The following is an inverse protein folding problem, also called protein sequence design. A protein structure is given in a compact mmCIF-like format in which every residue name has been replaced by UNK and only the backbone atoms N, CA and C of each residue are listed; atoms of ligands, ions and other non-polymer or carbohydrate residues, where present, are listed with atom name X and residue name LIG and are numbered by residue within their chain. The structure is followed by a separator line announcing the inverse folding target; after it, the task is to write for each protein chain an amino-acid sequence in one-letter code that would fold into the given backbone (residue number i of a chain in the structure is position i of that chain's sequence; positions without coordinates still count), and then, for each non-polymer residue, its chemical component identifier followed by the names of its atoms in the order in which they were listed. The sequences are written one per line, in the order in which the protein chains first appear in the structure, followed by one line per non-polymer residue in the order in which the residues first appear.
data_IF_370151837547
#
_entry.id   IF_370151837547
#
_cell.length_a   1.000
_cell.length_b   1.000
_cell.length_c   1.000
_cell.angle_alpha   90.00
_cell.angle_beta   90.00
_cell.angle_gamma   90.00
#
_symmetry.space_group_name_H-M   'P 1'
#
loop_
_entity.id
_entity.type
_entity.pdbx_description
1 polymer ?
#
# COMPACT_ATOMS: atom_id res chain seq x y z
N UNK A 1 -8.33 -4.60 -8.49
CA UNK A 1 -7.73 -5.49 -8.42
C UNK A 1 -8.07 -5.86 -10.00
N UNK A 2 -6.99 -6.63 -11.08
CA UNK A 2 -6.71 -6.53 -12.21
C UNK A 2 -6.45 -8.27 -12.28
N UNK A 3 -7.63 -8.77 -13.21
CA UNK A 3 -7.35 -10.40 -14.15
C UNK A 3 -6.40 -10.14 -14.97
N UNK A 4 -5.60 -10.86 -15.41
CA UNK A 4 -4.79 -10.67 -16.43
C UNK A 4 -4.35 -12.09 -17.26
N UNK A 5 -5.08 -12.29 -18.48
CA UNK A 5 -4.63 -13.86 -18.86
C UNK A 5 -3.38 -13.23 -20.37
N UNK A 6 -2.29 -13.87 -20.87
CA UNK A 6 -1.26 -13.31 -21.88
C UNK A 6 -1.83 -13.96 -22.96
N UNK A 7 -1.79 -14.33 -24.03
CA UNK A 7 -2.13 -15.09 -25.15
C UNK A 7 -1.59 -15.18 -26.38
N UNK A 8 -0.50 -16.11 -27.00
CA UNK A 8 -0.08 -15.96 -27.73
C UNK A 8 -0.57 -16.86 -29.18
N UNK A 9 -0.32 -16.37 -30.16
CA UNK A 9 -0.80 -17.08 -31.48
C UNK A 9 0.48 -17.30 -32.39
N UNK A 10 0.36 -19.10 -32.25
CA UNK A 10 1.85 -19.81 -32.88
C UNK A 10 0.61 -20.01 -34.65
N UNK A 11 1.52 -19.94 -35.95
CA UNK A 11 3.12 -19.43 -36.09
C UNK A 11 2.66 -17.95 -36.09
N UNK A 12 3.25 -16.89 -35.24
CA UNK A 12 2.41 -15.60 -35.58
C UNK A 12 2.90 -14.76 -34.09
N UNK A 13 2.68 -13.35 -34.84
CA UNK A 13 2.95 -12.11 -34.27
C UNK A 13 2.02 -11.69 -32.86
N UNK A 14 0.78 -12.36 -32.75
CA UNK A 14 -0.43 -11.65 -32.80
C UNK A 14 -0.19 -12.22 -31.23
N UNK A 15 0.43 -11.30 -30.46
CA UNK A 15 -0.11 -11.44 -29.22
C UNK A 15 -1.16 -10.49 -27.86
N UNK A 16 -1.78 -10.78 -27.21
CA UNK A 16 -3.50 -10.41 -26.94
C UNK A 16 -3.22 -10.31 -25.30
N UNK A 17 -3.69 -9.68 -24.90
CA UNK A 17 -3.82 -9.70 -23.38
C UNK A 17 -5.72 -9.13 -22.94
N UNK A 18 -6.20 -10.61 -22.21
CA UNK A 18 -7.44 -9.93 -21.96
C UNK A 18 -7.43 -9.20 -20.27
N UNK A 19 -7.76 -8.77 -20.17
CA UNK A 19 -7.78 -7.98 -18.85
C UNK A 19 -9.13 -7.37 -18.46
N UNK A 20 -9.47 -7.98 -16.80
CA UNK A 20 -10.52 -7.91 -16.15
C UNK A 20 -10.35 -7.37 -14.92
N UNK A 21 -10.77 -5.64 -15.20
CA UNK A 21 -10.73 -4.52 -14.06
C UNK A 21 -11.97 -4.81 -13.34
N UNK A 22 -12.08 -5.76 -12.31
CA UNK A 22 -12.58 -6.00 -10.89
C UNK A 22 -13.53 -4.84 -10.47
N UNK A 23 -12.70 -4.03 -10.14
CA UNK A 23 -13.77 -2.82 -9.63
C UNK A 23 -14.33 -1.97 -10.28
N UNK A 24 -13.94 -1.73 -11.46
CA UNK A 24 -15.14 -1.31 -12.85
C UNK A 24 -16.26 -2.05 -13.21
N UNK A 25 -15.70 -3.56 -12.95
CA UNK A 25 -16.30 -4.40 -14.00
C UNK A 25 -15.95 -4.37 -15.37
N UNK A 26 -14.77 -4.09 -15.61
CA UNK A 26 -14.64 -3.50 -17.43
C UNK A 26 -13.59 -4.91 -17.58
N UNK A 27 -14.00 -5.51 -18.78
CA UNK A 27 -13.69 -6.07 -19.69
C UNK A 27 -12.80 -5.92 -20.62
N UNK A 28 -11.31 -5.90 -21.07
CA UNK A 28 -10.68 -5.42 -21.82
C UNK A 28 -9.72 -6.93 -22.65
N UNK A 29 -9.63 -6.43 -24.02
CA UNK A 29 -8.44 -7.01 -24.94
C UNK A 29 -8.25 -6.40 -25.78
N UNK A 30 -6.74 -6.62 -25.50
CA UNK A 30 -5.29 -5.05 -25.87
C UNK A 30 -4.17 -6.72 -26.61
N UNK A 31 -4.30 -5.69 -28.01
CA UNK A 31 -3.03 -6.23 -28.61
C UNK A 31 -1.95 -5.52 -28.23
N UNK A 32 -1.28 -6.77 -27.82
CA UNK A 32 0.61 -6.21 -26.65
C UNK A 32 1.41 -4.94 -27.90
N UNK A 33 1.48 -5.25 -28.91
CA UNK A 33 2.64 -4.45 -29.90
C UNK A 33 1.81 -3.79 -30.63
N UNK A 34 0.83 -3.19 -30.50
CA UNK A 34 0.18 -2.20 -31.28
C UNK A 34 -0.36 -1.33 -30.65
N UNK A 35 0.50 -0.99 -29.09
CA UNK A 35 0.04 0.01 -28.62
C UNK A 35 0.15 1.27 -28.32
N UNK A 36 0.67 2.65 -29.01
CA UNK A 36 1.47 3.81 -28.46
C UNK A 36 0.53 4.59 -27.82
N UNK A 37 -0.03 4.66 -26.71
CA UNK A 37 -0.74 5.26 -25.62
C UNK A 37 -0.41 6.49 -25.83
N UNK A 38 0.86 6.85 -26.61
CA UNK A 38 1.57 8.26 -26.62
C UNK A 38 0.77 9.32 -27.78
N UNK A 39 0.74 8.35 -28.53
CA UNK A 39 0.03 9.04 -30.16
C UNK A 39 -1.13 9.36 -29.70
N UNK A 40 -2.08 9.25 -28.92
CA UNK A 40 -3.59 9.34 -28.81
C UNK A 40 -3.89 10.58 -27.92
N UNK A 41 -4.89 11.32 -28.51
CA UNK A 41 -5.22 12.45 -28.40
C UNK A 41 -6.44 12.15 -27.05
N UNK A 42 -6.02 12.34 -25.62
CA UNK A 42 -6.65 12.46 -24.45
C UNK A 42 -7.41 12.98 -24.61
N UNK A 43 -7.60 14.74 -25.19
CA UNK A 43 -8.23 15.74 -25.00
C UNK A 43 -9.51 15.39 -25.73
N UNK A 44 -9.72 14.09 -26.21
CA UNK A 44 -10.73 13.76 -27.14
C UNK A 44 -12.00 12.74 -26.53
N UNK A 45 -13.28 13.09 -25.77
CA UNK A 45 -13.86 11.99 -25.05
C UNK A 45 -13.97 10.76 -26.02
N UNK A 46 -14.17 9.88 -25.78
CA UNK A 46 -14.36 8.24 -26.52
C UNK A 46 -15.76 8.27 -26.52
N UNK A 47 -16.67 7.94 -27.31
CA UNK A 47 -18.24 7.21 -27.61
C UNK A 47 -18.14 5.95 -26.30
N UNK A 48 -19.10 6.08 -25.73
CA UNK A 48 -19.56 5.18 -24.64
C UNK A 48 -19.17 3.83 -25.31
N UNK A 49 -18.97 3.15 -24.73
CA UNK A 49 -18.10 1.32 -24.79
C UNK A 49 -17.59 1.39 -26.39
N UNK A 50 -16.73 2.36 -27.07
CA UNK A 50 -15.64 2.55 -27.72
C UNK A 50 -14.48 1.58 -27.21
N UNK A 51 -14.04 0.91 -28.17
CA UNK A 51 -12.53 0.93 -27.87
C UNK A 51 -11.42 1.42 -27.72
N UNK A 52 -10.53 1.69 -26.52
CA UNK A 52 -9.37 2.53 -26.79
C UNK A 52 -8.00 2.24 -28.31
N UNK A 53 -7.30 2.68 -28.16
CA UNK A 53 -6.21 2.44 -29.73
C UNK A 53 -5.85 0.96 -28.94
N UNK A 54 -5.30 -0.04 -29.62
CA UNK A 54 -4.73 -0.87 -29.62
C UNK A 54 -5.76 -1.97 -28.70
N UNK A 55 -7.03 -1.75 -28.96
CA UNK A 55 -8.24 -2.67 -27.82
C UNK A 55 -8.70 -3.17 -28.89
N UNK A 56 -9.02 -4.52 -28.89
CA UNK A 56 -10.33 -5.26 -29.69
C UNK A 56 -11.77 -5.47 -28.65
N UNK A 57 -11.20 -5.50 -27.74
CA UNK A 57 -13.03 -5.55 -26.88
C UNK A 57 -12.49 -4.00 -25.56
N UNK A 58 -13.55 -3.94 -25.21
CA UNK A 58 -13.84 -3.29 -24.57
C UNK A 58 -15.42 -3.29 -23.73
N UNK A 59 -15.59 -3.63 -22.60
CA UNK A 59 -17.08 -4.47 -22.32
C UNK A 59 -17.13 -4.10 -20.70
N UNK A 60 -17.85 -2.93 -20.19
CA UNK A 60 -18.58 -3.04 -18.92
C UNK A 60 -19.42 -3.67 -18.58
N UNK A 61 -19.69 -4.59 -17.17
CA UNK A 61 -20.51 -5.20 -16.60
C UNK A 61 -21.40 -4.55 -15.29
N UNK A 62 -22.51 -4.79 -14.77
CA UNK A 62 -23.15 -4.23 -13.96
C UNK A 62 -22.44 -5.41 -12.43
N UNK A 63 -22.04 -6.67 -12.61
CA UNK A 63 -21.81 -7.02 -11.78
C UNK A 63 -20.45 -8.29 -12.31
N UNK A 64 -19.58 -8.10 -10.95
CA UNK A 64 -18.55 -9.23 -10.94
C UNK A 64 -18.54 -10.65 -11.17
N UNK A 65 -19.95 -11.34 -11.22
CA UNK A 65 -20.38 -12.21 -11.74
C UNK A 65 -20.54 -12.55 -13.61
N UNK A 66 -21.05 -11.29 -13.84
CA UNK A 66 -20.93 -11.21 -15.30
C UNK A 66 -19.94 -11.04 -16.16
N UNK A 67 -19.18 -10.05 -15.46
CA UNK A 67 -17.93 -9.97 -16.10
C UNK A 67 -16.69 -10.94 -16.12
N UNK A 68 -16.56 -11.48 -14.76
CA UNK A 68 -15.44 -12.77 -14.65
C UNK A 68 -16.54 -14.32 -15.72
N UNK A 69 -17.68 -14.47 -16.14
CA UNK A 69 -18.24 -15.34 -17.00
C UNK A 69 -17.70 -14.79 -18.43
N UNK A 70 -17.77 -13.30 -19.16
CA UNK A 70 -17.52 -12.65 -19.68
C UNK A 70 -15.83 -13.02 -20.23
N UNK A 71 -14.79 -12.61 -19.22
CA UNK A 71 -13.74 -12.96 -18.85
C UNK A 71 -13.30 -14.52 -19.72
N UNK A 72 -13.95 -15.27 -19.07
CA UNK A 72 -13.64 -16.77 -19.37
C UNK A 72 -13.92 -16.81 -20.39
N UNK A 73 -15.34 -16.39 -21.38
CA UNK A 73 -16.01 -16.64 -22.54
C UNK A 73 -15.13 -16.30 -23.63
N UNK A 74 -14.27 -15.19 -23.06
CA UNK A 74 -13.46 -14.41 -24.17
C UNK A 74 -11.94 -14.87 -24.19
N UNK A 75 -11.44 -15.52 -23.36
CA UNK A 75 -10.16 -16.48 -23.12
C UNK A 75 -10.69 -18.14 -23.70
N UNK A 76 -11.34 -18.74 -23.80
CA UNK A 76 -11.94 -19.76 -24.32
C UNK A 76 -11.88 -19.42 -25.51
N UNK A 77 -13.00 -18.34 -26.43
CA UNK A 77 -12.62 -17.94 -27.71
C UNK A 77 -11.30 -17.94 -28.35
N UNK A 78 -10.52 -17.09 -27.64
CA UNK A 78 -9.41 -17.15 -28.40
C UNK A 78 -8.51 -18.67 -28.14
N UNK A 79 -8.71 -19.09 -27.32
CA UNK A 79 -7.84 -20.71 -27.46
C UNK A 79 -8.39 -21.63 -28.09
N UNK A 80 -10.05 -21.78 -28.51
CA UNK A 80 -10.40 -22.32 -30.17
C UNK A 80 -9.88 -21.83 -30.95
N UNK A 81 -9.78 -20.62 -31.02
CA UNK A 81 -8.75 -20.06 -32.18
C UNK A 81 -7.47 -20.15 -32.45
N UNK A 82 -6.62 -20.74 -31.44
CA UNK A 82 -5.44 -21.68 -31.46
C UNK A 82 -4.29 -21.17 -30.86
N UNK A 83 -5.14 -20.13 -29.46
CA UNK A 83 -3.94 -19.06 -28.99
C UNK A 83 -3.61 -20.09 -27.94
N UNK A 84 -2.28 -20.14 -27.21
CA UNK A 84 -2.01 -20.37 -26.56
C UNK A 84 -1.82 -19.29 -24.91
N UNK A 85 -2.36 -19.47 -23.68
CA UNK A 85 -1.69 -18.64 -22.44
C UNK A 85 -0.57 -19.04 -22.00
N UNK A 86 0.31 -17.61 -21.70
CA UNK A 86 1.45 -17.80 -21.57
C UNK A 86 1.96 -17.60 -19.81
N UNK A 87 2.77 -17.74 -19.29
CA UNK A 87 2.94 -18.05 -17.81
C UNK A 87 3.19 -16.65 -17.24
N UNK A 88 3.09 -15.40 -18.23
CA UNK A 88 3.06 -13.73 -18.15
C UNK A 88 2.15 -13.53 -16.94
N UNK A 89 1.99 -13.17 -15.62
CA UNK A 89 1.12 -12.17 -14.60
C UNK A 89 1.20 -10.65 -14.85
N UNK A 90 2.25 -9.86 -15.39
CA UNK A 90 2.38 -8.35 -15.11
C UNK A 90 1.27 -8.03 -16.13
N UNK A 91 0.05 -7.49 -15.28
CA UNK A 91 -0.64 -6.44 -16.40
C UNK A 91 -0.04 -5.25 -17.23
N UNK A 92 0.80 -5.20 -16.55
CA UNK A 92 1.49 -3.37 -17.49
C UNK A 92 2.47 -4.04 -18.36
N UNK A 93 2.61 -5.55 -18.62
CA UNK A 93 3.50 -6.00 -20.01
C UNK A 93 3.01 -5.54 -21.02
N UNK A 94 3.19 -5.05 -22.34
CA UNK A 94 3.37 -4.55 -23.37
C UNK A 94 3.69 -5.44 -24.96
N UNK A 95 4.61 -6.33 -23.98
CA UNK A 95 5.45 -7.24 -25.17
C UNK A 95 5.79 -8.75 -24.36
N UNK A 96 5.18 -9.65 -24.45
CA UNK A 96 6.06 -10.93 -24.44
C UNK A 96 7.50 -10.94 -24.41
N UNK A 97 8.41 -10.30 -24.98
CA UNK A 97 9.14 -10.47 -25.35
C UNK A 97 9.78 -11.63 -25.96
N UNK A 98 9.47 -12.43 -26.92
CA UNK A 98 9.48 -14.13 -27.45
C UNK A 98 9.24 -15.12 -26.36
N UNK A 99 8.97 -14.42 -24.96
CA UNK A 99 8.83 -15.98 -24.17
C UNK A 99 7.02 -16.43 -24.31
N UNK A 100 6.77 -17.29 -24.79
CA UNK A 100 5.73 -17.76 -25.36
C UNK A 100 5.41 -19.21 -24.28
N UNK A 101 6.07 -19.29 -22.79
CA UNK A 101 6.16 -20.53 -22.38
C UNK A 101 4.24 -20.54 -22.00
N UNK A 102 4.19 -21.75 -22.07
CA UNK A 102 2.86 -22.32 -21.94
C UNK A 102 2.58 -21.95 -20.55
N UNK A 103 1.17 -21.34 -20.09
CA UNK A 103 1.11 -21.63 -18.38
C UNK A 103 1.22 -22.97 -17.43
N UNK A 104 1.53 -23.11 -16.95
CA UNK A 104 1.21 -24.21 -16.18
C UNK A 104 0.10 -24.64 -15.84
N UNK A 105 -0.63 -26.17 -15.71
CA UNK A 105 -2.03 -26.59 -15.30
C UNK A 105 -2.34 -25.82 -14.42
N UNK A 106 -1.38 -26.06 -13.30
CA UNK A 106 -1.36 -25.47 -11.64
C UNK A 106 -1.94 -23.94 -11.69
N UNK A 107 -1.17 -23.16 -12.31
CA UNK A 107 -1.37 -21.63 -11.79
C UNK A 107 -2.41 -21.49 -12.97
N UNK A 108 -3.11 -21.79 -14.31
CA UNK A 108 -4.62 -21.96 -14.57
C UNK A 108 -5.52 -22.33 -13.83
N UNK A 109 -5.49 -23.20 -12.47
CA UNK A 109 -6.35 -23.95 -12.17
C UNK A 109 -7.10 -22.58 -10.60
N UNK A 110 -5.61 -22.42 -10.20
CA UNK A 110 -5.48 -21.27 -9.53
C UNK A 110 -5.97 -19.75 -9.73
N UNK A 111 -5.60 -19.51 -11.19
CA UNK A 111 -6.25 -18.33 -11.56
C UNK A 111 -8.03 -18.77 -11.41
N UNK A 112 -8.09 -20.06 -11.82
CA UNK A 112 -10.04 -20.07 -11.73
C UNK A 112 -10.88 -20.48 -10.46
N UNK A 113 -9.76 -20.54 -9.25
CA UNK A 113 -10.37 -20.52 -7.97
C UNK A 113 -10.47 -19.69 -7.35
N UNK A 114 -9.15 -18.36 -7.76
CA UNK A 114 -9.16 -17.33 -7.66
C UNK A 114 -10.54 -16.27 -8.23
N UNK A 115 -10.62 -16.49 -9.31
CA UNK A 115 -12.08 -15.70 -9.95
C UNK A 115 -13.07 -16.40 -9.15
N UNK A 116 -13.50 -17.78 -9.11
CA UNK A 116 -14.51 -18.71 -8.41
C UNK A 116 -14.84 -17.63 -7.37
N UNK A 117 -13.92 -17.25 -6.48
CA UNK A 117 -14.33 -16.98 -5.06
C UNK A 117 -14.76 -15.37 -5.02
N UNK A 118 -14.99 -14.76 -6.15
CA UNK A 118 -15.63 -13.51 -6.64
C UNK A 118 -17.21 -13.65 -7.07
N UNK A 119 -16.84 -15.00 -8.09
CA UNK A 119 -18.21 -14.75 -8.97
C UNK A 119 -19.29 -15.98 -8.86
N UNK A 120 -18.76 -17.07 -8.04
CA UNK A 120 -19.43 -18.48 -7.98
C UNK A 120 -19.41 -19.11 -6.82
N UNK A 121 -20.77 -19.91 -6.55
CA UNK A 121 -21.40 -20.16 -5.56
C UNK A 121 -20.52 -21.17 -4.39
N UNK A 122 -20.71 -20.82 -3.41
CA UNK A 122 -19.82 -21.78 -2.66
C UNK A 122 -19.53 -23.05 -2.50
N UNK A 123 -20.18 -23.94 -3.49
CA UNK A 123 -19.66 -25.47 -3.86
C UNK A 123 -18.81 -25.43 -4.58
N UNK A 124 -19.11 -24.47 -6.11
CA UNK A 124 -18.10 -24.30 -7.15
C UNK A 124 -16.93 -23.92 -6.50
N UNK A 125 -16.96 -22.75 -5.80
CA UNK A 125 -15.31 -22.44 -4.56
C UNK A 125 -14.73 -23.67 -4.48
N UNK A 126 -15.90 -24.44 -3.47
CA UNK A 126 -15.19 -26.24 -2.92
C UNK A 126 -14.52 -26.61 -3.89
N UNK A 127 -15.50 -26.96 -5.25
CA UNK A 127 -14.92 -27.24 -6.27
C UNK A 127 -13.22 -27.37 -6.56
N UNK A 128 -13.13 -26.09 -7.29
CA UNK A 128 -12.34 -25.47 -7.55
C UNK A 128 -11.08 -25.22 -6.67
N UNK A 129 -11.15 -25.14 -5.79
CA UNK A 129 -10.26 -25.75 -4.41
C UNK A 129 -9.59 -27.15 -3.83
N UNK A 130 -10.62 -28.13 -4.19
CA UNK A 130 -10.06 -29.13 -4.37
C UNK A 130 -9.39 -30.38 -5.16
N UNK A 131 -9.69 -29.06 -6.46
CA UNK A 131 -8.68 -29.50 -7.77
C UNK A 131 -7.06 -28.84 -7.52
N UNK A 132 -7.26 -28.20 -6.33
CA UNK A 132 -5.72 -27.76 -6.02
C UNK A 132 -4.67 -28.53 -5.53
N UNK A 133 -5.68 -29.21 -4.35
CA UNK A 133 -4.83 -30.11 -3.48
C UNK A 133 -3.79 -30.78 -4.04
N UNK A 134 -4.05 -31.47 -5.14
CA UNK A 134 -2.69 -32.35 -5.11
C UNK A 134 -1.35 -31.77 -6.90
N UNK A 135 -2.06 -30.50 -6.27
CA UNK A 135 -1.13 -29.58 -7.34
C UNK A 135 0.14 -29.26 -6.62
N UNK A 136 0.95 -28.26 -6.91
CA UNK A 136 2.16 -27.57 -6.53
C UNK A 136 1.46 -25.98 -5.85
N UNK A 137 0.00 -25.82 -6.27
CA UNK A 137 -0.62 -24.76 -5.65
C UNK A 137 -1.16 -24.99 -4.75
N UNK A 138 -1.18 -25.80 -3.37
CA UNK A 138 -1.63 -26.06 -2.53
C UNK A 138 -0.82 -25.79 -1.83
N UNK A 139 0.42 -25.43 -1.76
CA UNK A 139 1.12 -24.18 -0.36
C UNK A 139 1.40 -23.04 -1.32
N UNK A 140 0.65 -22.38 -2.44
CA UNK A 140 0.80 -21.05 -2.88
C UNK A 140 0.02 -20.29 -2.06
N UNK A 141 0.82 -19.08 -1.29
CA UNK A 141 0.28 -18.46 -0.07
C UNK A 141 -1.56 -17.83 -0.91
N UNK A 142 -1.48 -17.21 -2.59
CA UNK A 142 -3.00 -17.04 -2.57
C UNK A 142 -4.47 -18.48 -2.92
N UNK A 143 -3.52 -19.84 -2.78
CA UNK A 143 -4.53 -20.73 -2.48
C UNK A 143 -4.72 -20.87 -1.35
N UNK A 144 -3.71 -20.74 0.03
CA UNK A 144 -4.49 -20.69 1.40
C UNK A 144 -5.48 -19.94 1.57
N UNK A 145 -4.79 -18.70 0.71
CA UNK A 145 -5.69 -17.81 1.48
C UNK A 145 -7.43 -17.89 1.12
N UNK A 146 -7.26 -18.62 -0.67
CA UNK A 146 -8.23 -18.33 -0.94
C UNK A 146 -9.23 -19.91 0.14
N UNK A 147 -8.67 -20.87 0.69
CA UNK A 147 -8.74 -21.56 1.41
C UNK A 147 -9.86 -21.26 2.63
N UNK A 148 -9.10 -20.27 3.04
CA UNK A 148 -9.25 -19.24 4.32
C UNK A 148 -10.39 -18.62 4.09
N UNK A 149 -10.80 -17.89 3.21
CA UNK A 149 -11.92 -17.45 2.76
C UNK A 149 -12.71 -17.50 2.49
N UNK A 150 -12.76 -18.88 1.71
CA UNK A 150 -13.96 -20.20 1.83
C UNK A 150 -14.40 -20.56 3.23
N UNK A 151 -13.67 -21.34 3.68
CA UNK A 151 -13.67 -21.45 5.20
C UNK A 151 -14.46 -20.35 5.70
N UNK A 152 -14.07 -19.44 5.92
CA UNK A 152 -14.80 -17.97 6.71
C UNK A 152 -16.08 -18.14 6.09
N UNK A 153 -16.44 -18.15 5.15
CA UNK A 153 -17.65 -17.73 4.13
C UNK A 153 -18.85 -19.10 4.51
N UNK A 154 -18.27 -19.98 4.73
CA UNK A 154 -18.85 -21.23 5.62
C UNK A 154 -19.33 -21.43 6.54
N UNK A 155 -18.42 -20.14 7.21
CA UNK A 155 -18.55 -20.48 8.94
C UNK A 155 -17.86 -21.80 9.37
N UNK A 156 -16.88 -22.15 8.71
CA UNK A 156 -15.79 -23.21 9.30
C UNK A 156 -15.06 -22.74 10.69
N UNK A 157 -15.23 -23.46 11.49
CA UNK A 157 -14.46 -23.62 12.64
C UNK A 157 -12.93 -23.72 13.08
N UNK A 158 -12.55 -24.08 11.71
CA UNK A 158 -11.00 -23.48 11.40
C UNK A 158 -10.37 -23.01 10.90
N UNK A 159 -11.87 -21.63 10.21
CA UNK A 159 -11.19 -20.54 9.13
C UNK A 159 -10.13 -20.09 9.86
N UNK A 160 -10.20 -19.53 11.15
CA UNK A 160 -8.71 -18.73 11.77
C UNK A 160 -7.51 -19.66 11.65
N UNK A 161 -7.53 -20.78 11.78
CA UNK A 161 -6.62 -21.39 11.73
C UNK A 161 -5.87 -21.60 10.18
N UNK A 162 -6.97 -21.82 9.20
CA UNK A 162 -6.14 -21.51 8.11
C UNK A 162 -5.66 -20.18 7.81
N UNK A 163 -6.37 -19.22 8.28
CA UNK A 163 -5.91 -17.71 7.55
C UNK A 163 -4.34 -17.40 8.34
N UNK A 164 -3.96 -18.07 9.39
CA UNK A 164 -2.91 -18.01 10.63
C UNK A 164 -1.96 -18.81 9.76
N UNK A 165 -2.38 -19.83 8.50
CA UNK A 165 -1.31 -21.07 8.36
C UNK A 165 -0.40 -20.23 6.45
N UNK A 166 -1.86 -19.06 6.11
CA UNK A 166 -1.38 -18.62 5.15
C UNK A 166 -0.90 -17.48 5.09
N UNK A 167 -0.87 -16.84 5.96
CA UNK A 167 0.27 -15.90 7.16
C UNK A 167 1.38 -16.33 7.22
N UNK A 168 1.38 -17.25 7.82
CA UNK A 168 2.92 -18.13 8.40
C UNK A 168 3.41 -18.48 7.12
N UNK A 169 3.01 -19.12 5.88
CA UNK A 169 3.71 -19.46 4.84
C UNK A 169 4.20 -18.44 4.19
N UNK A 170 3.15 -17.39 4.33
CA UNK A 170 3.81 -15.90 3.21
C UNK A 170 5.20 -15.80 4.25
N UNK A 171 5.30 -15.31 5.12
CA UNK A 171 6.35 -14.65 6.17
C UNK A 171 7.53 -15.99 5.95
N UNK A 172 7.40 -17.00 6.26
CA UNK A 172 8.26 -17.79 5.59
C UNK A 172 8.79 -17.65 4.13
N UNK A 173 8.55 -17.49 3.30
CA UNK A 173 8.27 -17.18 2.16
C UNK A 173 9.62 -16.06 2.20
N UNK A 174 8.77 -14.80 2.05
CA UNK A 174 9.54 -13.78 2.52
C UNK A 174 10.81 -14.04 3.08
N UNK A 175 10.98 -14.68 4.29
CA UNK A 175 12.34 -14.83 5.11
C UNK A 175 13.17 -15.79 4.42
N UNK A 176 12.89 -16.61 3.50
CA UNK A 176 13.69 -17.20 2.29
C UNK A 176 13.95 -16.53 1.06
N UNK A 177 13.22 -15.16 1.31
CA UNK A 177 13.53 -14.91 -0.33
C UNK A 177 12.72 -16.00 -1.55
N UNK A 178 11.88 -16.38 -1.17
CA UNK A 178 11.16 -17.51 -1.94
C UNK A 178 10.42 -17.02 -3.04
N UNK A 179 10.06 -16.88 -4.55
CA UNK A 179 9.47 -16.25 -4.83
C UNK A 179 7.86 -16.74 -4.89
N UNK A 180 7.01 -16.66 -5.42
CA UNK A 180 5.36 -16.74 -4.87
C UNK A 180 4.52 -16.39 -6.12
N UNK A 181 3.42 -17.46 -6.73
CA UNK A 181 2.48 -16.88 -7.57
C UNK A 181 1.79 -15.76 -6.62
N UNK A 182 1.41 -14.90 -7.40
CA UNK A 182 0.68 -13.98 -7.08
C UNK A 182 -0.40 -13.52 -8.10
N UNK A 183 -0.40 -14.04 -9.16
CA UNK A 183 -1.33 -13.87 -10.69
C UNK A 183 -1.95 -12.17 -10.67
N UNK A 184 -1.11 -11.60 -11.44
CA UNK A 184 -1.48 -9.63 -11.76
C UNK A 184 -1.36 -8.85 -10.43
N UNK A 185 -1.49 -9.48 -9.62
CA UNK A 185 -1.10 -8.40 -8.68
C UNK A 185 0.78 -8.11 -7.78
N UNK A 186 0.70 -7.20 -7.35
CA UNK A 186 1.95 -7.24 -6.99
C UNK A 186 2.24 -8.31 -5.38
N UNK A 187 3.43 -8.40 -5.36
CA UNK A 187 3.50 -9.42 -3.56
C UNK A 187 2.94 -8.80 -2.52
N UNK A 188 3.38 -7.09 -2.64
CA UNK A 188 2.80 -6.59 -1.15
C UNK A 188 1.08 -6.58 -1.26
N UNK A 189 0.43 -6.43 -2.62
CA UNK A 189 -1.33 -6.60 -2.23
C UNK A 189 -1.34 -8.06 -2.01
N UNK A 190 -0.70 -9.11 -2.38
CA UNK A 190 -1.05 -10.60 -1.99
C UNK A 190 -0.72 -10.63 -0.27
N UNK A 191 0.21 -9.88 0.50
CA UNK A 191 0.39 -10.02 1.73
C UNK A 191 -0.53 -9.02 2.28
N UNK A 192 -1.13 -7.78 2.33
CA UNK A 192 -2.51 -7.27 2.37
C UNK A 192 -3.64 -8.07 2.48
N UNK A 193 -3.78 -8.52 1.46
CA UNK A 193 -4.96 -9.51 1.37
C UNK A 193 -5.31 -10.57 2.81
N UNK A 194 -3.75 -11.68 2.86
CA UNK A 194 -3.70 -12.42 3.72
C UNK A 194 -4.11 -11.86 4.83
N UNK A 195 -3.53 -10.26 5.56
CA UNK A 195 -3.49 -9.90 6.55
C UNK A 195 -4.95 -9.51 7.04
N UNK A 196 -5.29 -8.37 5.68
CA UNK A 196 -6.71 -8.13 5.78
C UNK A 196 -8.12 -9.80 6.54
N UNK A 197 -7.90 -10.38 5.58
CA UNK A 197 -8.42 -11.68 5.82
C UNK A 197 -8.44 -12.08 7.31
N UNK A 198 -7.34 -11.92 7.97
CA UNK A 198 -6.72 -12.97 8.79
C UNK A 198 -7.02 -11.84 10.29
N UNK A 199 -7.26 -10.62 10.01
CA UNK A 199 -8.08 -9.68 11.03
C UNK A 199 -9.02 -9.59 10.86
N UNK A 200 -10.16 -9.92 9.80
CA UNK A 200 -11.55 -10.74 9.85
C UNK A 200 -11.47 -11.41 11.03
N UNK A 201 -10.71 -12.71 10.87
CA UNK A 201 -11.02 -14.31 11.09
C UNK A 201 -10.78 -13.78 12.51
N UNK A 202 -9.93 -13.05 12.96
CA UNK A 202 -9.88 -12.61 14.76
C UNK A 202 -10.91 -11.59 15.01
N UNK A 203 -11.58 -11.46 14.33
CA UNK A 203 -12.65 -10.86 14.79
C UNK A 203 -13.66 -11.41 14.91
N UNK A 204 -14.12 -12.58 13.86
CA UNK A 204 -15.22 -13.42 13.75
C UNK A 204 -14.91 -14.63 14.75
N UNK A 205 -13.58 -14.93 15.44
CA UNK A 205 -13.74 -16.22 16.37
C UNK A 205 -14.54 -16.09 17.35
N UNK A 206 -15.62 -17.20 17.43
CA UNK A 206 -16.95 -17.80 18.06
C UNK A 206 -16.56 -17.59 19.20
N UNK A 207 -15.80 -17.80 19.62
CA UNK A 207 -15.51 -17.91 21.48
C UNK A 207 -15.41 -16.81 22.50
N UNK A 208 -14.08 -15.68 21.65
CA UNK A 208 -13.62 -14.37 22.00
C UNK A 208 -13.24 -13.47 20.86
N UNK A 209 -13.96 -12.57 20.15
CA UNK A 209 -13.13 -11.84 19.29
C UNK A 209 -11.76 -11.21 19.91
N UNK A 210 -10.66 -11.40 19.23
CA UNK A 210 -9.21 -10.59 19.48
C UNK A 210 -8.97 -9.63 18.45
N UNK A 211 -9.26 -8.52 19.77
CA UNK A 211 -9.55 -7.16 18.48
C UNK A 211 -7.87 -6.60 18.69
N UNK A 212 -7.63 -7.10 19.70
CA UNK A 212 -5.64 -6.34 19.83
C UNK A 212 -4.78 -7.67 18.51
N UNK A 213 -5.20 -8.36 18.24
CA UNK A 213 -4.64 -9.62 17.05
C UNK A 213 -5.43 -9.07 15.86
N UNK A 214 -6.44 -8.63 15.56
CA UNK A 214 -7.28 -8.19 14.91
C UNK A 214 -6.76 -6.76 14.36
N UNK A 215 -6.57 -5.84 14.94
CA UNK A 215 -5.71 -4.78 14.82
C UNK A 215 -4.21 -5.01 14.24
N UNK A 216 -3.41 -5.66 15.03
CA UNK A 216 -1.94 -5.67 14.47
C UNK A 216 -1.96 -6.59 12.96
N UNK A 217 -3.23 -7.14 13.09
CA UNK A 217 -3.34 -7.77 11.22
C UNK A 217 -3.27 -6.82 10.57
N UNK A 218 -4.71 -5.99 10.93
CA UNK A 218 -4.65 -4.98 9.65
C UNK A 218 -3.84 -3.73 9.71
N UNK A 219 -2.72 -3.75 10.69
CA UNK A 219 -2.09 -2.42 10.76
C UNK A 219 -0.85 -3.31 9.29
N UNK A 220 -0.56 -4.42 9.36
CA UNK A 220 0.13 -4.99 9.16
C UNK A 220 -0.16 -5.66 7.38
N UNK A 221 -1.44 -5.49 7.21
CA UNK A 221 -2.56 -4.99 6.12
C UNK A 221 -2.14 -3.86 4.98
N UNK A 222 -2.27 -2.71 5.70
CA UNK A 222 -1.89 -1.16 5.60
C UNK A 222 -0.73 -1.31 4.97
N UNK A 223 0.50 -1.92 5.99
CA UNK A 223 1.66 -1.46 5.53
C UNK A 223 2.09 -2.19 4.53
N UNK A 224 1.37 -3.25 4.58
CA UNK A 224 2.05 -3.98 3.17
C UNK A 224 1.61 -3.27 1.51
N UNK A 225 -0.01 -2.81 1.74
CA UNK A 225 -0.46 -2.58 0.55
C UNK A 225 -1.64 -1.64 0.92
N UNK A 226 -1.97 -0.29 1.29
CA UNK A 226 -2.88 0.27 1.50
C UNK A 226 -4.26 0.06 0.65
N UNK A 227 -5.43 0.26 1.51
CA UNK A 227 -6.37 -0.19 0.33
C UNK A 227 -7.46 0.62 1.01
N UNK A 228 -8.87 1.18 0.79
CA UNK A 228 -10.01 1.87 1.19
C UNK A 228 -10.62 1.09 1.97
N UNK A 229 -10.95 -0.55 1.68
CA UNK A 229 -11.43 -1.60 2.70
C UNK A 229 -10.61 -1.58 4.12
N UNK A 230 -9.43 -1.51 3.64
CA UNK A 230 -8.41 -1.82 5.05
C UNK A 230 -8.60 -1.05 5.89
N UNK A 231 -8.43 0.28 5.49
CA UNK A 231 -8.59 1.32 6.25
C UNK A 231 -10.20 1.69 6.76
N UNK A 232 -11.24 1.00 6.21
CA UNK A 232 -12.37 1.47 6.92
C UNK A 232 -12.42 0.15 8.00
N UNK A 233 -12.15 -0.57 7.67
CA UNK A 233 -12.02 -2.00 8.51
C UNK A 233 -11.34 -1.60 10.01
N UNK A 234 -9.90 -0.91 9.54
CA UNK A 234 -8.98 -0.59 10.86
C UNK A 234 -9.85 0.23 11.90
N UNK A 235 -10.59 1.48 11.09
CA UNK A 235 -11.39 2.40 11.56
C UNK A 235 -12.61 1.78 12.46
N UNK A 236 -12.95 0.66 11.86
CA UNK A 236 -14.12 0.30 12.47
C UNK A 236 -13.43 -0.84 13.87
N UNK A 237 -12.21 -1.10 13.72
CA UNK A 237 -12.08 -1.92 14.69
C UNK A 237 -11.83 -1.22 16.08
N UNK A 238 -10.54 0.26 15.60
CA UNK A 238 -10.53 1.11 16.87
C UNK A 238 -11.51 1.71 17.29
N UNK A 239 -12.55 2.14 16.75
CA UNK A 239 -13.67 2.80 17.22
C UNK A 239 -14.89 1.80 18.00
N UNK A 240 -14.88 0.51 17.81
CA UNK A 240 -15.43 -0.15 18.08
C UNK A 240 -14.96 -0.83 19.36
N UNK A 241 -13.78 -0.91 19.38
CA UNK A 241 -12.74 -2.21 20.78
C UNK A 241 -11.74 -1.39 21.08
N UNK A 242 -11.55 -0.24 20.85
CA UNK A 242 -10.05 0.34 21.22
C UNK A 242 -10.71 2.06 21.73
N UNK A 243 -11.71 2.44 22.67
CA UNK A 243 -12.52 3.61 22.60
C UNK A 243 -11.24 4.93 22.69
N UNK A 244 -10.13 4.89 23.80
CA UNK A 244 -9.15 5.79 23.76
C UNK A 244 -8.52 5.91 22.21
N UNK A 245 -8.50 5.26 21.35
CA UNK A 245 -8.13 5.59 19.84
C UNK A 245 -8.88 5.78 18.90
N UNK A 246 -10.44 6.44 19.50
CA UNK A 246 -11.98 6.38 18.49
C UNK A 246 -11.18 7.79 17.56
N UNK A 247 -10.39 8.59 18.23
CA UNK A 247 -9.78 9.84 17.42
C UNK A 247 -8.72 9.45 16.42
N UNK A 248 -8.36 7.81 16.62
CA UNK A 248 -7.53 7.83 15.39
C UNK A 248 -7.87 7.45 14.53
N UNK A 249 -9.01 7.02 14.66
CA UNK A 249 -10.38 6.09 13.48
C UNK A 249 -10.93 7.54 12.51
N UNK A 250 -11.07 8.13 13.51
CA UNK A 250 -12.28 9.74 12.91
C UNK A 250 -11.02 10.35 11.91
N UNK A 251 -9.87 10.45 12.63
CA UNK A 251 -8.50 11.18 11.89
C UNK A 251 -8.28 10.53 10.32
N UNK A 252 -8.36 9.04 10.51
CA UNK A 252 -8.23 8.57 9.42
C UNK A 252 -9.11 8.27 8.63
N UNK A 253 -10.33 8.76 8.60
CA UNK A 253 -11.45 8.95 7.70
C UNK A 253 -12.06 9.95 7.39
N UNK A 254 -12.09 11.13 8.01
CA UNK A 254 -12.50 12.66 8.18
C UNK A 254 -12.80 12.74 6.53
N UNK A 255 -11.45 12.90 5.66
CA UNK A 255 -11.93 13.34 4.38
C UNK A 255 -12.72 12.83 3.37
N UNK A 256 -13.22 11.78 3.62
CA UNK A 256 -12.84 10.59 3.26
C UNK A 256 -14.50 9.94 3.42
N UNK A 257 -15.04 10.13 4.54
CA UNK A 257 -16.64 9.79 4.71
C UNK A 257 -17.65 10.29 4.07
N UNK A 258 -17.67 11.43 3.44
CA UNK A 258 -18.41 12.13 2.04
C UNK A 258 -18.47 10.73 1.10
N UNK A 259 -17.39 10.08 1.13
CA UNK A 259 -17.60 8.87 -0.09
C UNK A 259 -18.49 8.15 -0.11
N UNK A 260 -18.87 7.35 1.24
CA UNK A 260 -20.03 6.50 1.59
C UNK A 260 -19.25 5.35 1.87
N UNK A 261 -19.81 4.25 2.25
CA UNK A 261 -18.91 3.06 3.27
C UNK A 261 -18.35 3.28 4.66
N UNK A 262 -18.28 4.01 5.20
CA UNK A 262 -17.83 4.76 6.37
C UNK A 262 -19.26 4.79 7.35
N UNK A 263 -20.73 4.57 7.15
CA UNK A 263 -21.93 4.54 8.22
C UNK A 263 -21.57 3.94 9.23
N UNK A 264 -21.23 2.85 9.47
CA UNK A 264 -20.87 2.12 10.71
C UNK A 264 -19.71 2.81 11.66
N UNK A 265 -19.65 4.03 11.29
CA UNK A 265 -18.27 4.52 11.93
C UNK A 265 -18.56 6.15 12.14
N UNK A 266 -19.50 6.57 11.11
CA UNK A 266 -20.46 7.84 10.81
C UNK A 266 -21.87 7.98 11.85
N UNK A 267 -22.09 6.98 12.14
CA UNK A 267 -23.63 6.99 12.29
C UNK A 267 -23.19 7.09 14.41
N UNK A 268 -22.27 7.20 14.84
CA UNK A 268 -21.68 7.42 15.90
C UNK A 268 -21.71 8.86 16.69
N UNK A 269 -22.25 9.12 17.71
CA UNK A 269 -22.96 10.48 17.86
C UNK A 269 -21.25 10.83 18.51
N UNK A 270 -20.45 10.26 18.82
CA UNK A 270 -18.93 11.13 19.25
C UNK A 270 -17.96 11.45 17.51
N UNK A 271 -19.03 10.62 16.77
CA UNK A 271 -18.29 11.20 15.35
C UNK A 271 -18.79 12.91 14.89
N UNK A 272 -20.31 12.88 15.52
CA UNK A 272 -21.09 13.98 14.84
C UNK A 272 -20.00 15.53 15.84
N UNK A 273 -19.95 15.14 17.13
CA UNK A 273 -19.00 15.84 17.83
C UNK A 273 -17.58 16.14 17.51
N UNK A 274 -17.30 15.16 16.83
CA UNK A 274 -15.57 15.48 16.50
C UNK A 274 -15.19 16.19 14.53
N UNK A 275 -16.59 15.61 14.07
CA UNK A 275 -16.66 16.41 12.53
C UNK A 275 -17.24 18.39 13.02
N UNK A 276 -17.91 18.16 13.69
CA UNK A 276 -18.44 19.72 14.60
C UNK A 276 -17.20 20.45 14.81
N UNK A 277 -16.29 20.11 15.29
CA UNK A 277 -14.62 20.22 15.72
C UNK A 277 -13.80 20.64 14.49
N UNK A 278 -14.06 19.79 13.93
CA UNK A 278 -13.03 19.80 12.47
C UNK A 278 -13.54 20.79 11.55
N UNK A 279 -14.96 20.95 11.54
CA UNK A 279 -15.41 21.34 10.41
C UNK A 279 -15.20 23.21 11.04
N UNK A 280 -15.27 23.39 12.03
CA UNK A 280 -14.95 25.13 12.95
C UNK A 280 -13.73 25.16 12.89
N UNK A 281 -12.34 24.27 13.14
CA UNK A 281 -11.19 24.83 12.67
C UNK A 281 -11.18 25.01 11.07
N UNK A 282 -11.51 24.05 10.49
CA UNK A 282 -11.41 24.98 8.76
C UNK A 282 -12.06 26.22 8.62
N UNK A 283 -13.37 25.84 8.90
CA UNK A 283 -13.89 27.54 8.71
C UNK A 283 -12.90 28.73 9.56
N UNK A 284 -11.95 28.25 10.39
CA UNK A 284 -11.05 29.65 10.98
C UNK A 284 -10.04 29.41 10.45
N UNK A 285 -9.79 28.57 9.40
CA UNK A 285 -8.80 28.51 8.71
C UNK A 285 -7.20 28.06 9.86
N UNK A 286 -7.68 26.94 10.74
CA UNK A 286 -6.72 26.58 11.53
C UNK A 286 -6.24 25.04 11.27
N UNK A 287 -4.87 24.98 11.22
CA UNK A 287 -4.23 24.19 10.60
C UNK A 287 -4.16 23.33 12.30
N UNK A 288 -4.02 22.04 12.72
CA UNK A 288 -3.88 21.61 14.36
C UNK A 288 -3.02 19.88 13.87
N UNK A 289 -2.56 19.85 15.09
CA UNK A 289 -2.11 18.33 15.12
C UNK A 289 -2.56 17.58 15.92
N UNK A 290 -2.36 16.06 16.05
CA UNK A 290 -2.30 15.39 17.07
C UNK A 290 -1.23 13.82 17.01
N UNK A 291 -0.86 13.71 17.82
CA UNK A 291 -0.50 12.07 18.65
C UNK A 291 -1.29 11.09 18.42
N UNK A 292 -0.60 10.27 17.57
CA UNK A 292 -2.19 8.82 17.60
C UNK A 292 -1.99 8.19 19.20
N UNK A 293 -3.20 7.81 19.55
CA UNK A 293 -3.27 7.01 20.94
C UNK A 293 -2.23 5.42 20.77
N UNK A 294 -2.40 5.03 19.35
CA UNK A 294 -1.48 3.67 18.99
C UNK A 294 -0.36 3.74 18.93
N UNK A 295 0.49 4.44 19.80
CA UNK A 295 2.40 4.70 19.74
C UNK A 295 3.00 3.47 20.39
N UNK A 296 3.94 2.56 19.87
CA UNK A 296 4.38 1.65 20.31
C UNK A 296 5.79 2.11 20.52
N UNK A 297 6.06 2.32 22.00
CA UNK A 297 7.78 2.21 22.68
C UNK A 297 8.31 1.24 22.33
N UNK A 298 9.90 1.38 22.09
CA UNK A 298 10.81 0.56 21.60
C UNK A 298 11.56 0.30 23.32
N UNK A 299 11.85 -0.71 23.69
CA UNK A 299 12.80 -1.01 24.74
C UNK A 299 14.34 -0.75 24.11
N UNK A 300 15.15 -0.89 25.16
CA UNK A 300 16.98 -0.64 24.73
C UNK A 300 17.27 -1.80 23.66
N UNK A 301 16.88 -2.84 24.25
CA UNK A 301 17.55 -4.13 23.28
C UNK A 301 16.92 -3.89 21.71
N UNK A 302 15.76 -3.52 21.32
CA UNK A 302 15.27 -3.16 20.20
C UNK A 302 15.87 -2.13 19.46
N UNK A 303 16.16 -0.95 20.38
CA UNK A 303 17.15 0.31 19.95
C UNK A 303 18.34 -0.21 19.33
N UNK A 304 19.14 -1.09 20.87
CA UNK A 304 20.51 -1.40 20.26
C UNK A 304 20.53 -2.32 18.94
N UNK A 305 20.03 -3.27 18.81
CA UNK A 305 19.52 -4.07 17.57
C UNK A 305 19.80 -3.32 16.28
N UNK A 306 18.53 -2.27 15.95
CA UNK A 306 18.52 -1.29 15.21
C UNK A 306 20.12 -1.11 14.80
N UNK A 307 20.72 -0.01 15.63
CA UNK A 307 22.11 0.51 15.52
C UNK A 307 22.83 -0.59 15.22
N UNK A 308 22.63 -1.84 15.39
CA UNK A 308 23.58 -2.94 15.41
C UNK A 308 23.33 -3.49 13.84
N UNK A 309 22.10 -3.42 13.59
CA UNK A 309 21.64 -3.48 11.90
C UNK A 309 22.23 -2.67 10.97
N UNK A 310 22.02 -1.38 11.56
CA UNK A 310 22.73 -0.61 10.50
C UNK A 310 24.21 -0.18 10.92
N UNK A 311 24.33 -0.57 11.70
CA UNK A 311 26.41 -0.03 11.72
C UNK A 311 26.30 1.29 12.87
N UNK A 312 25.33 2.21 13.45
CA UNK A 312 25.44 3.49 14.07
C UNK A 312 25.06 3.42 15.14
N UNK A 313 25.28 4.73 15.59
CA UNK A 313 24.65 5.06 17.25
C UNK A 313 23.73 6.23 16.57
N UNK A 314 22.52 6.01 17.49
CA UNK A 314 21.92 7.40 17.28
C UNK A 314 21.61 8.21 18.50
N UNK A 315 21.31 9.60 18.03
CA UNK A 315 21.51 10.59 18.95
C UNK A 315 20.76 10.47 20.24
N UNK A 316 20.76 10.57 21.62
CA UNK A 316 20.62 10.36 23.07
C UNK A 316 18.72 10.87 22.77
N UNK A 317 18.92 12.30 22.12
CA UNK A 317 17.39 12.93 22.04
C UNK A 317 16.30 11.69 20.92
N UNK A 318 16.86 10.90 20.12
CA UNK A 318 16.22 10.38 19.18
C UNK A 318 15.77 8.67 19.73
N UNK A 319 16.98 8.64 20.50
CA UNK A 319 16.47 7.60 21.59
C UNK A 319 15.40 7.29 22.67
N UNK A 320 15.88 8.57 23.44
CA UNK A 320 14.58 9.16 24.13
C UNK A 320 13.54 9.01 23.07
N UNK A 321 13.33 10.07 22.27
CA UNK A 321 11.82 9.86 21.18
C UNK A 321 11.10 7.91 21.02
N UNK A 322 12.34 6.91 20.80
CA UNK A 322 12.04 5.98 20.41
C UNK A 322 11.54 5.03 21.66
N UNK A 323 11.73 5.42 22.88
CA UNK A 323 11.16 4.95 24.60
C UNK A 323 10.24 5.57 24.47
N UNK A 324 9.94 6.89 24.23
CA UNK A 324 8.35 7.34 24.75
C UNK A 324 7.48 6.90 23.91
N UNK A 325 7.67 7.05 22.51
CA UNK A 325 7.00 6.91 21.26
C UNK A 325 6.80 5.68 20.52
N UNK A 326 8.23 5.74 20.22
CA UNK A 326 8.75 4.35 18.68
C UNK A 326 8.08 4.77 17.73
N UNK A 327 7.59 3.63 17.73
CA UNK A 327 6.58 3.68 16.12
C UNK A 327 5.31 4.11 16.14
N UNK A 328 4.84 5.82 15.76
CA UNK A 328 4.02 6.37 15.88
C UNK A 328 3.41 7.52 14.86
N UNK A 329 1.95 7.52 14.77
CA UNK A 329 1.62 8.48 14.02
C UNK A 329 1.39 10.05 14.69
N UNK A 330 1.65 10.88 13.53
CA UNK A 330 1.15 12.57 13.64
C UNK A 330 0.43 12.32 13.03
N UNK A 331 -1.04 13.13 13.50
CA UNK A 331 -1.99 13.24 12.43
C UNK A 331 -2.02 14.66 12.45
N UNK A 332 -1.97 14.93 11.19
CA UNK A 332 -1.48 16.69 10.64
C UNK A 332 -3.11 16.92 9.56
N UNK A 333 -3.52 17.68 10.47
CA UNK A 333 -5.33 18.48 9.99
C UNK A 333 -5.21 19.86 10.00
N UNK A 334 -5.37 20.05 8.33
CA UNK A 334 -5.09 21.50 7.52
C UNK A 334 -6.31 21.81 7.31
N UNK A 335 -6.88 23.01 7.01
CA UNK A 335 -8.55 23.33 6.23
C UNK A 335 -8.31 22.59 5.48
N UNK A 336 -7.33 22.28 4.38
CA UNK A 336 -7.90 21.96 2.65
C UNK A 336 -7.39 20.11 2.58
N UNK A 337 -6.63 19.99 3.67
CA UNK A 337 -5.86 18.68 3.31
C UNK A 337 -5.47 17.85 5.01
N UNK A 338 -5.86 16.80 5.17
CA UNK A 338 -5.36 16.12 6.32
C UNK A 338 -4.66 14.91 5.77
N UNK A 339 -3.36 15.05 6.78
CA UNK A 339 -2.09 14.25 6.32
C UNK A 339 -2.11 13.55 7.46
N UNK A 340 -1.03 12.65 7.30
CA UNK A 340 0.18 12.12 9.03
C UNK A 340 1.35 12.10 8.49
N UNK A 341 2.00 11.98 9.64
CA UNK A 341 3.69 11.67 9.63
C UNK A 341 3.59 10.46 10.63
N UNK A 342 4.06 9.50 9.77
CA UNK A 342 4.52 8.17 10.61
C UNK A 342 5.93 8.34 10.72
N UNK A 343 6.35 8.33 12.21
CA UNK A 343 7.29 7.70 12.83
C UNK A 343 7.52 5.89 12.72
N UNK A 344 8.89 5.75 12.55
CA UNK A 344 9.17 4.03 12.44
C UNK A 344 9.65 3.99 13.57
N UNK A 345 9.29 2.78 13.52
CA UNK A 345 9.83 1.88 14.85
C UNK A 345 11.07 1.05 14.80
N UNK A 346 12.51 1.01 15.64
CA UNK A 346 13.42 0.32 15.26
C UNK A 346 13.75 -1.22 14.39
N UNK A 347 12.91 -1.67 14.02
CA UNK A 347 12.44 -2.93 13.22
C UNK A 347 12.51 -2.59 12.14
N UNK A 348 11.43 -0.94 11.71
CA UNK A 348 11.44 -0.85 10.17
C UNK A 348 12.71 -0.16 9.61
N UNK A 349 13.80 0.86 10.50
CA UNK A 349 14.76 1.96 10.27
C UNK A 349 15.77 0.82 9.22
N UNK A 350 16.08 -0.25 8.96
CA UNK A 350 17.17 -0.90 8.49
C UNK A 350 16.55 -0.59 6.78
N UNK A 351 15.35 -1.61 7.16
CA UNK A 351 14.67 -1.66 5.76
C UNK A 351 13.98 -0.41 4.79
N UNK A 352 13.59 0.15 5.36
CA UNK A 352 13.38 2.14 4.92
C UNK A 352 14.76 2.55 4.59
N UNK A 353 15.72 2.72 5.04
CA UNK A 353 17.41 2.84 4.78
C UNK A 353 17.62 2.14 3.61
N UNK A 354 17.80 0.65 3.45
CA UNK A 354 17.46 -0.12 2.16
C UNK A 354 16.79 0.47 0.99
N UNK A 355 15.09 0.90 1.60
CA UNK A 355 14.20 1.14 0.02
C UNK A 355 14.82 2.92 -0.37
N UNK A 356 15.28 3.24 0.43
CA UNK A 356 15.58 5.19 0.66
C UNK A 356 16.67 4.62 -0.84
N UNK A 357 18.06 4.45 -0.16
CA UNK A 357 19.23 3.79 -1.14
C UNK A 357 18.79 3.55 -2.66
N UNK A 358 17.64 2.75 -2.46
CA UNK A 358 17.49 2.01 -3.85
C UNK A 358 16.96 2.80 -4.44
N UNK A 359 15.90 3.71 -4.24
CA UNK A 359 15.04 4.75 -4.52
C UNK A 359 15.96 6.07 -5.57
N UNK A 360 17.37 6.38 -4.51
CA UNK A 360 18.08 7.72 -5.17
C UNK A 360 18.73 6.61 -6.48
N UNK A 361 19.17 5.57 -6.01
CA UNK A 361 20.13 5.13 -7.05
C UNK A 361 19.24 4.39 -8.20
N UNK A 362 17.71 4.72 -8.75
CA UNK A 362 17.40 3.90 -9.36
C UNK A 362 17.68 4.08 -10.84
N UNK A 363 18.35 5.89 -11.08
CA UNK A 363 18.92 6.38 -12.11
C UNK A 363 19.97 6.46 -12.26
N UNK A 364 20.79 5.97 -11.33
CA UNK A 364 22.25 6.13 -11.02
C UNK A 364 23.03 5.45 -10.31
N UNK A 365 24.32 4.79 -10.29
CA UNK A 365 25.10 4.14 -9.44
C UNK A 365 25.05 4.43 -7.76
N UNK A 366 25.06 3.83 -6.75
CA UNK A 366 25.56 4.09 -5.44
C UNK A 366 26.55 5.45 -5.18
N UNK A 367 27.55 4.92 -5.99
CA UNK A 367 28.70 5.60 -5.75
C UNK A 367 28.75 7.62 -6.13
N UNK A 368 27.76 7.36 -7.79
CA UNK A 368 27.55 8.96 -8.06
C UNK A 368 26.46 9.69 -6.97
N UNK A 369 25.34 8.76 -6.43
CA UNK A 369 24.43 9.33 -5.61
C UNK A 369 24.90 9.81 -4.09
N UNK A 370 26.21 8.72 -3.63
CA UNK A 370 26.53 9.25 -2.66
C UNK A 370 27.85 10.20 -2.68
N UNK A 371 28.78 10.42 -4.11
CA UNK A 371 29.24 11.85 -3.89
C UNK A 371 28.43 13.04 -4.23
N UNK A 372 27.28 12.92 -4.81
CA UNK A 372 26.46 14.07 -5.16
C UNK A 372 25.64 14.68 -3.16
N UNK A 373 25.35 13.46 -2.75
CA UNK A 373 25.25 13.83 -1.15
C UNK A 373 26.33 14.25 -0.10
N UNK A 374 27.26 13.98 -0.62
CA UNK A 374 28.72 14.43 0.13
C UNK A 374 29.15 16.10 -0.12
N UNK A 375 29.32 16.00 -1.97
CA UNK A 375 28.94 17.39 -2.59
C UNK A 375 28.31 18.82 -2.39
N UNK A 376 26.68 18.35 -2.36
CA UNK A 376 25.60 19.44 -1.70
C UNK A 376 25.44 19.32 -0.21
N UNK A 377 25.60 18.29 0.50
CA UNK A 377 25.00 18.44 1.31
C UNK A 377 26.46 18.23 2.89
N UNK A 378 27.30 17.51 2.48
CA UNK A 378 27.92 17.10 2.96
C UNK A 378 27.88 15.95 4.24
N UNK A 379 27.20 15.13 4.00
CA UNK A 379 26.65 13.94 4.39
C UNK A 379 26.87 12.95 4.20
N UNK A 380 27.08 11.79 3.96
CA UNK A 380 27.17 10.33 3.95
C UNK A 380 25.78 9.36 3.95
N UNK A 381 25.65 9.34 2.36
CA UNK A 381 24.54 8.45 1.59
C UNK A 381 23.73 7.16 2.80
N UNK A 382 24.97 6.36 3.18
CA UNK A 382 24.74 4.97 4.13
C UNK A 382 24.99 5.51 5.48
N UNK A 383 24.73 7.28 5.79
CA UNK A 383 24.61 7.63 7.50
C UNK A 383 23.41 8.43 7.33
N UNK A 384 22.26 8.35 6.19
CA UNK A 384 21.14 9.17 6.51
C UNK A 384 19.68 8.28 6.62
N UNK A 385 19.41 8.43 7.87
CA UNK A 385 18.42 7.17 8.03
C UNK A 385 17.46 7.69 8.38
N UNK A 386 15.77 7.47 6.87
CA UNK A 386 15.03 7.87 7.16
C UNK A 386 14.16 7.27 8.36
N UNK A 387 13.49 8.18 9.45
CA UNK A 387 13.06 8.52 10.52
C UNK A 387 11.68 8.83 10.27
N UNK A 388 11.26 9.26 9.64
CA UNK A 388 9.67 9.46 9.24
C UNK A 388 9.45 9.79 8.18
N UNK A 389 8.09 9.19 7.51
CA UNK A 389 7.14 9.53 6.23
C UNK A 389 5.94 10.28 6.53
N UNK A 390 5.42 11.20 5.45
CA UNK A 390 4.03 11.52 5.68
C UNK A 390 3.80 10.65 4.68
N UNK A 391 2.13 10.66 4.70
CA UNK A 391 0.80 9.74 4.22
C UNK A 391 1.15 10.56 2.75
N UNK A 392 0.80 9.55 1.91
CA UNK A 392 0.96 10.23 0.43
C UNK A 392 1.71 11.06 -0.49
N UNK A 393 3.04 11.68 0.58
CA UNK A 393 3.79 12.34 -0.11
C UNK A 393 5.00 11.49 0.06
N UNK A 394 5.73 11.81 -1.16
CA UNK A 394 7.13 11.25 -1.36
C UNK A 394 7.95 11.88 -0.75
N UNK A 395 7.87 12.08 0.63
CA UNK A 395 9.30 12.97 1.48
C UNK A 395 9.37 11.95 2.68
N UNK A 396 11.21 11.97 2.96
CA UNK A 396 11.58 11.67 4.11
C UNK A 396 11.80 12.85 5.03
N UNK A 397 11.21 12.31 6.73
CA UNK A 397 12.63 12.79 8.03
C UNK A 397 13.78 12.09 7.75
N UNK A 398 15.29 12.78 7.24
CA UNK A 398 16.43 11.82 7.70
C UNK A 398 16.95 12.40 9.00
N UNK A 399 17.66 11.21 9.40
CA UNK A 399 18.42 11.34 11.07
C UNK A 399 20.10 10.98 10.18
N UNK A 400 21.40 12.10 10.37
CA UNK A 400 22.33 11.67 10.12
C UNK A 400 22.79 11.37 11.53
N UNK A 401 23.83 9.76 11.08
CA UNK A 401 24.14 9.71 11.89
C UNK A 401 25.98 8.74 11.75
N UNK A 402 26.36 9.88 10.80
CA UNK A 402 28.47 9.59 10.46
C UNK A 402 28.56 10.49 12.08
N UNK A 403 29.74 9.94 12.36
CA UNK A 403 30.33 10.83 13.85
C UNK A 403 31.08 12.21 12.93
N UNK A 404 30.63 13.17 13.73
CA UNK A 404 31.66 14.32 13.38
C UNK A 404 30.32 15.70 13.30
N UNK A 405 30.29 16.64 12.86
CA UNK A 405 30.50 18.11 13.09
C UNK A 405 28.77 17.65 12.80
N UNK A 406 28.30 17.00 11.84
CA UNK A 406 26.96 17.06 11.57
C UNK A 406 25.90 15.87 11.80
N UNK A 407 26.45 15.06 13.11
CA UNK A 407 25.99 14.14 14.15
C UNK A 407 24.75 14.78 14.32
N UNK A 408 23.51 13.59 14.04
CA UNK A 408 22.45 14.07 14.61
C UNK A 408 21.77 15.09 14.14
N UNK A 409 22.32 15.48 13.15
CA UNK A 409 21.43 16.69 12.24
C UNK A 409 19.95 16.07 11.61
N UNK A 410 19.50 16.84 11.27
CA UNK A 410 17.90 16.40 10.85
C UNK A 410 17.65 16.75 9.64
N UNK A 411 17.29 16.32 8.25
CA UNK A 411 16.54 16.86 6.80
C UNK A 411 15.38 16.79 6.72
N UNK A 412 14.81 17.34 5.96
CA UNK A 412 13.86 16.82 4.81
C UNK A 412 14.58 16.65 3.52
N UNK A 413 14.10 15.12 2.90
CA UNK A 413 14.30 14.54 1.45
C UNK A 413 13.04 15.11 0.88
N UNK A 414 13.12 15.46 -0.72
CA UNK A 414 11.93 15.58 -1.47
C UNK A 414 12.20 13.90 -2.70
N UNK A 415 11.34 13.63 -3.32
CA UNK A 415 11.41 12.58 -4.43
C UNK A 415 11.63 13.23 -5.55
N UNK A 416 10.86 14.61 -5.72
CA UNK A 416 11.58 15.75 -7.12
C UNK A 416 12.97 16.26 -7.01
N UNK A 417 13.37 16.34 -5.93
CA UNK A 417 14.95 16.30 -6.06
C UNK A 417 16.25 15.18 -5.90
N UNK A 418 15.61 13.93 -5.89
CA UNK A 418 16.30 12.33 -5.51
C UNK A 418 17.65 13.39 -4.70
N UNK A 419 18.53 13.91 -4.82
CA UNK A 419 19.83 14.19 -4.32
C UNK A 419 20.03 15.70 -3.22
N UNK A 420 18.55 16.24 -3.25
CA UNK A 420 18.54 17.33 -2.63
C UNK A 420 18.45 17.01 -0.66
N UNK A 421 18.75 18.20 -0.26
CA UNK A 421 18.51 17.70 1.50
C UNK A 421 17.86 19.32 1.53
N UNK A 422 16.86 19.16 2.25
CA UNK A 422 15.88 20.69 2.39
C UNK A 422 15.96 20.73 3.89
N UNK A 423 15.30 21.66 4.81
CA UNK A 423 15.16 22.18 5.44
C UNK A 423 15.94 21.65 7.11
N UNK A 424 17.24 21.85 6.80
CA UNK A 424 18.08 21.45 7.87
C UNK A 424 17.92 21.64 8.98
N UNK A 425 17.95 20.67 10.11
CA UNK A 425 17.64 20.90 11.42
C UNK A 425 19.10 20.72 12.36
N UNK A 426 19.74 21.32 13.65
CA UNK A 426 20.85 21.47 14.31
C UNK A 426 20.27 19.81 14.61
N UNK A 427 19.30 18.75 15.18
CA UNK A 427 19.07 18.19 15.69
C UNK A 427 17.17 17.56 15.44
N UNK A 428 17.07 16.60 16.43
CA UNK A 428 15.77 15.88 16.04
C UNK A 428 14.66 16.95 17.09
N UNK A 429 15.00 17.41 18.53
CA UNK A 429 13.70 17.80 19.11
C UNK A 429 14.10 19.11 18.04
N UNK A 430 14.40 19.76 17.24
CA UNK A 430 14.43 21.28 16.51
C UNK A 430 13.54 20.62 15.58
N UNK A 431 14.47 19.56 14.39
CA UNK A 431 12.84 19.42 13.73
C UNK A 431 12.01 19.10 13.70
N UNK A 432 11.73 18.42 15.42
CA UNK A 432 9.94 17.99 15.16
C UNK A 432 9.16 19.54 16.11
N UNK A 433 10.11 20.16 16.45
CA UNK A 433 9.45 21.65 16.79
C UNK A 433 9.40 22.20 15.32
N UNK A 434 10.00 22.64 14.43
CA UNK A 434 10.05 23.04 13.13
C UNK A 434 8.53 22.38 12.60
N UNK A 435 8.24 21.39 12.71
CA UNK A 435 7.37 20.55 12.09
C UNK A 435 5.61 21.04 12.83
N UNK A 436 6.10 20.68 14.09
CA UNK A 436 5.06 20.34 15.38
C UNK A 436 4.25 22.38 14.54
N UNK A 437 4.98 23.39 15.16
CA UNK A 437 5.34 24.71 14.99
C UNK A 437 5.00 25.20 13.68
N UNK A 438 5.02 24.56 12.66
CA UNK A 438 5.03 25.34 10.98
C UNK A 438 3.60 24.40 10.76
N UNK A 439 3.14 23.72 11.44
CA UNK A 439 2.09 23.30 11.09
C UNK A 439 0.98 24.15 11.62
N UNK A 440 1.07 24.46 12.76
CA UNK A 440 0.24 25.54 13.68
C UNK A 440 0.03 26.60 12.43
N UNK A 441 1.50 27.11 12.58
CA UNK A 441 1.36 28.50 11.68
C UNK A 441 1.54 28.71 10.24
N UNK A 442 1.20 27.35 9.52
CA UNK A 442 1.29 26.52 8.11
C UNK A 442 2.66 27.54 7.38
N UNK A 443 4.00 27.64 7.78
CA UNK A 443 4.52 27.70 7.49
C UNK A 443 5.06 26.80 6.36
N UNK A 444 6.00 27.16 5.45
CA UNK A 444 5.65 26.33 4.16
C UNK A 444 7.22 25.36 4.44
N UNK A 445 8.07 25.84 5.16
CA UNK A 445 9.09 24.53 5.06
C UNK A 445 8.54 23.78 6.19
N UNK A 446 7.69 23.51 6.69
CA UNK A 446 6.76 22.09 7.60
C UNK A 446 5.76 21.59 6.47
N UNK A 447 5.11 22.54 5.67
CA UNK A 447 4.28 21.86 4.52
C UNK A 447 4.86 21.29 3.09
N UNK A 448 5.86 21.19 3.07
CA UNK A 448 7.06 20.84 2.05
C UNK A 448 6.81 19.69 2.30
N UNK A 449 7.11 19.36 3.68
CA UNK A 449 7.45 17.92 3.75
C UNK A 449 6.19 16.93 3.77
N UNK A 450 5.06 17.55 3.57
CA UNK A 450 3.55 16.95 3.44
C UNK A 450 3.50 17.11 1.93
N UNK A 451 3.85 17.88 0.97
CA UNK A 451 3.60 18.54 -0.49
C UNK A 451 2.59 18.97 -0.45
N UNK A 452 2.26 19.50 0.18
CA UNK A 452 1.06 20.86 1.18
C UNK A 452 1.52 22.18 0.36
N UNK A 453 0.87 22.24 -0.49
CA UNK A 453 1.63 24.01 -1.56
C UNK A 453 0.67 25.19 -0.52
N UNK A 454 2.04 26.27 -0.16
CA UNK A 454 1.74 27.37 0.40
C UNK A 454 1.23 28.07 -0.43
N UNK A 455 -0.18 28.69 -1.22
CA UNK A 455 -0.32 29.81 -1.62
C UNK A 455 0.14 30.55 -0.92
N UNK A 456 0.81 31.91 -2.32
CA UNK A 456 1.94 32.81 -1.75
C UNK A 456 0.71 33.89 -1.42
N UNK A 457 1.25 34.67 -0.40
CA UNK A 457 -0.10 36.05 0.38
C UNK A 457 -0.34 36.45 -1.22
N UNK A 458 -1.85 36.48 -1.51
CA UNK A 458 -2.08 37.45 -2.62
C UNK A 458 -1.54 38.85 -2.30
N UNK A 459 -0.90 39.77 -3.80
CA UNK A 459 -0.29 41.10 -3.91
C UNK A 459 -1.04 41.88 -2.89
N UNK A 460 -2.19 41.99 -3.12
CA UNK A 460 -2.98 42.72 -2.09
C UNK A 460 -3.13 42.76 -0.97
N UNK A 461 -2.57 42.24 0.01
CA UNK A 461 -2.55 42.30 1.33
C UNK A 461 -1.45 42.70 2.00
N UNK A 462 -0.32 42.87 1.33
CA UNK A 462 0.53 43.53 1.83
C UNK A 462 1.12 45.28 1.03
N UNK A 463 0.04 45.93 0.63
CA UNK A 463 -0.07 47.11 0.64
C UNK A 463 -0.82 48.20 1.52
#
# INVERSE_FOLDING_TARGET
MYFAKFLHKPPGDDDRLVLLALGSDTLMGIYLKEVDYLAFDWSKPLPPGANLPGEFLRQAFDTASQSIAAFRHEVERLRAAGYVETHHTDYTLRDLGGDFTPKPAWQRLLDDAMMASFADPVDVQANRLAALAETPAADEPMALWLAARHAGAIKSSDALERAERARDTLVQREAGKQPYYTWSLPARAVKGHVYALLARRHLDARATPDASAALGAIDAALDAYRDEDRLILQAWILSTHFPEREEDAYDSIYRYADRGGYESITARASWAAYAARRAADTAAGRATWRWSGGHQPADAAAIAAAEAALDVRFPDAYRAFLQERGRCDLFVRLPDEDTRLRFAGPDQLSQMREDFIHFVTLTDSEANAAASFRESSGVALRHLVPIAEPYDASNLVLLHTEPGDRYGRCFVWNHDGAWELVHEQPDFPAMLAMVLDGIERQEAAALDLFNVPVDPPHPEEAA
#
